data_IF_536768813997
#
_entry.id   IF_536768813997
#
_cell.length_a   1.000
_cell.length_b   1.000
_cell.length_c   1.000
_cell.angle_alpha   90.00
_cell.angle_beta   90.00
_cell.angle_gamma   90.00
#
_symmetry.space_group_name_H-M   'P 1'
#
loop_
_entity.id
_entity.type
_entity.pdbx_description
1 polymer ?
#
# COMPACT_ATOMS: atom_id res chain seq x y z
N UNK A 1 -13.45 -37.07 35.65
CA UNK A 1 -11.85 -36.42 35.74
C UNK A 1 -11.57 -35.03 35.54
N UNK A 2 -11.22 -34.16 36.86
CA UNK A 2 -11.22 -32.62 37.11
C UNK A 2 -10.20 -32.73 36.57
N UNK A 3 -9.09 -32.25 35.35
CA UNK A 3 -7.90 -32.08 35.03
C UNK A 3 -8.08 -30.44 35.59
N UNK A 4 -6.86 -29.78 36.43
CA UNK A 4 -6.69 -28.44 37.06
C UNK A 4 -5.66 -28.16 35.93
N UNK A 5 -5.95 -27.15 35.22
CA UNK A 5 -4.62 -26.62 34.19
C UNK A 5 -4.09 -25.55 35.23
N UNK A 6 -3.20 -25.86 35.41
CA UNK A 6 -2.39 -24.80 36.41
C UNK A 6 -1.05 -24.16 35.47
N UNK A 7 -1.99 -23.17 34.41
CA UNK A 7 -0.89 -21.92 34.30
C UNK A 7 -0.15 -21.15 34.29
N UNK A 8 1.07 -21.17 34.33
CA UNK A 8 1.88 -20.14 34.63
C UNK A 8 1.60 -18.53 34.38
N UNK A 9 1.31 -18.01 35.40
CA UNK A 9 1.23 -16.45 35.36
C UNK A 9 2.15 -15.79 33.69
N UNK A 10 3.13 -16.30 33.64
CA UNK A 10 4.15 -15.89 32.68
C UNK A 10 3.75 -16.53 31.38
N UNK A 11 3.41 -17.97 30.85
CA UNK A 11 3.02 -18.35 30.03
C UNK A 11 1.49 -17.36 29.67
N UNK A 12 0.72 -16.99 30.90
CA UNK A 12 -1.04 -16.39 30.16
C UNK A 12 -0.22 -14.83 29.85
N UNK A 13 0.49 -14.30 30.40
CA UNK A 13 0.98 -12.80 29.51
C UNK A 13 1.48 -13.16 28.41
N UNK A 14 2.11 -13.61 28.15
CA UNK A 14 2.88 -14.40 26.77
C UNK A 14 1.92 -14.55 25.64
N UNK A 15 0.90 -15.43 26.08
CA UNK A 15 -0.25 -15.54 25.18
C UNK A 15 -0.96 -14.05 25.02
N UNK A 16 -1.65 -13.15 25.82
CA UNK A 16 -2.13 -12.30 25.45
C UNK A 16 -1.28 -11.18 24.99
N UNK A 17 -0.15 -10.64 25.34
CA UNK A 17 1.10 -9.94 24.68
C UNK A 17 0.53 -10.29 23.05
N UNK A 18 0.80 -11.32 22.17
CA UNK A 18 0.74 -12.00 20.75
C UNK A 18 -1.03 -11.71 21.00
N UNK A 19 -2.02 -11.90 21.65
CA UNK A 19 -3.18 -11.61 21.04
C UNK A 19 -3.21 -9.96 20.72
N UNK A 20 -2.61 -8.44 21.79
CA UNK A 20 -2.61 -7.72 21.99
C UNK A 20 -2.40 -6.89 20.95
N UNK A 21 -0.58 -7.68 20.36
CA UNK A 21 0.24 -7.48 19.29
C UNK A 21 -0.37 -7.52 17.81
N UNK A 22 -1.34 -8.61 17.37
CA UNK A 22 -2.46 -8.81 16.25
C UNK A 22 -3.00 -7.68 16.26
N UNK A 23 -3.89 -7.44 17.19
CA UNK A 23 -5.05 -6.65 17.70
C UNK A 23 -4.61 -5.21 16.88
N UNK A 24 -3.23 -4.73 17.60
CA UNK A 24 -2.42 -3.95 17.19
C UNK A 24 -1.76 -3.35 15.82
N UNK A 25 -1.48 -5.00 15.50
CA UNK A 25 -1.05 -4.76 13.91
C UNK A 25 -2.29 -4.55 13.20
N UNK A 26 -2.94 -5.11 13.47
CA UNK A 26 -4.75 -5.44 12.64
C UNK A 26 -5.36 -3.62 12.69
N UNK A 27 -5.23 -2.67 13.58
CA UNK A 27 -5.49 -1.59 13.49
C UNK A 27 -4.42 -0.49 13.20
N UNK A 28 -3.54 -0.70 13.20
CA UNK A 28 -2.48 -0.42 12.06
C UNK A 28 -2.72 -0.40 10.71
N UNK A 29 -3.20 -1.82 10.52
CA UNK A 29 -3.47 -1.60 8.62
C UNK A 29 -4.79 -0.98 8.43
N UNK A 30 -5.85 -1.48 9.11
CA UNK A 30 -7.42 -0.83 9.18
C UNK A 30 -6.66 0.83 8.85
N UNK A 31 -6.09 2.21 9.33
CA UNK A 31 -6.07 3.00 9.97
C UNK A 31 -5.59 3.85 8.36
N UNK A 32 -4.08 2.49 8.19
CA UNK A 32 -3.26 2.72 6.77
C UNK A 32 -4.22 2.55 5.49
N UNK A 33 -5.59 2.01 5.41
CA UNK A 33 -6.41 1.58 4.46
C UNK A 33 -6.25 2.58 3.41
N UNK A 34 -6.82 4.12 3.79
CA UNK A 34 -6.57 4.74 1.92
C UNK A 34 -5.49 5.10 2.06
N UNK A 35 -3.76 5.31 2.78
CA UNK A 35 -2.74 5.25 2.39
C UNK A 35 -2.77 4.25 1.52
N UNK A 36 -2.82 2.81 1.59
CA UNK A 36 -2.67 1.84 1.45
C UNK A 36 -3.29 1.86 -0.65
N UNK A 37 -4.59 2.07 -0.20
CA UNK A 37 -5.32 2.52 -1.73
C UNK A 37 -4.79 3.49 -2.08
N UNK A 38 -4.26 4.49 -1.92
CA UNK A 38 -3.44 5.57 -2.68
C UNK A 38 -2.27 4.97 -3.40
N UNK A 39 -1.62 4.39 -2.46
CA UNK A 39 -0.50 3.53 -3.01
C UNK A 39 -0.34 2.49 -3.95
N UNK A 40 -1.44 1.67 -4.04
CA UNK A 40 -2.03 0.71 -5.07
C UNK A 40 -2.59 1.41 -5.91
N UNK A 41 -3.15 2.53 -6.16
CA UNK A 41 -3.69 3.37 -6.93
C UNK A 41 -2.25 3.77 -8.14
N UNK A 42 -1.97 4.71 -7.32
CA UNK A 42 -0.56 5.03 -8.28
C UNK A 42 0.55 3.79 -8.73
N UNK A 43 0.62 3.16 -7.82
CA UNK A 43 1.45 1.83 -8.76
C UNK A 43 0.62 1.41 -9.78
N UNK A 44 -0.35 1.20 -9.76
CA UNK A 44 -1.35 0.66 -11.15
C UNK A 44 -1.31 1.73 -11.78
N UNK A 45 -1.52 2.74 -11.80
CA UNK A 45 -1.40 3.79 -12.47
C UNK A 45 0.20 4.03 -13.24
N UNK A 46 1.10 4.07 -12.48
CA UNK A 46 2.38 3.97 -13.06
C UNK A 46 2.79 3.02 -13.90
N UNK A 47 1.96 1.78 -13.83
CA UNK A 47 2.12 0.40 -14.80
C UNK A 47 1.57 0.91 -15.91
N UNK A 48 0.17 1.14 -15.88
CA UNK A 48 -0.96 1.28 -16.80
C UNK A 48 -0.83 2.37 -17.56
N UNK A 49 0.34 3.81 -17.42
CA UNK A 49 0.37 4.44 -18.34
C UNK A 49 1.68 4.22 -18.48
N UNK A 50 2.65 3.63 -17.95
CA UNK A 50 3.83 3.04 -18.94
C UNK A 50 3.95 2.63 -20.17
N UNK A 51 2.53 1.69 -20.72
CA UNK A 51 2.86 1.91 -22.06
C UNK A 51 2.20 2.84 -23.33
N UNK A 52 0.68 3.61 -22.76
CA UNK A 52 0.77 5.04 -23.24
C UNK A 52 1.30 6.03 -23.41
N UNK A 53 2.45 6.48 -22.40
CA UNK A 53 2.87 7.92 -22.02
C UNK A 53 4.51 7.29 -23.07
N UNK A 54 4.43 5.94 -22.80
CA UNK A 54 5.86 6.04 -23.88
C UNK A 54 5.51 5.71 -25.27
N UNK A 55 4.17 5.57 -25.72
CA UNK A 55 3.78 5.35 -27.10
C UNK A 55 3.32 7.21 -27.51
N UNK A 56 2.97 7.73 -27.03
CA UNK A 56 2.77 9.24 -26.46
C UNK A 56 4.25 9.80 -26.69
N UNK A 57 5.60 9.57 -25.89
CA UNK A 57 6.81 10.12 -25.93
C UNK A 57 7.26 10.18 -27.27
N UNK A 58 6.36 8.96 -27.84
CA UNK A 58 7.18 8.69 -29.25
C UNK A 58 6.75 9.65 -30.44
N UNK A 59 5.89 10.18 -30.12
CA UNK A 59 5.56 11.21 -31.16
C UNK A 59 5.57 12.82 -30.63
N UNK A 60 6.08 13.10 -29.61
CA UNK A 60 6.46 14.14 -29.25
C UNK A 60 7.60 14.30 -29.90
N UNK A 61 8.10 15.47 -30.70
CA UNK A 61 9.54 15.79 -31.09
C UNK A 61 10.46 16.05 -29.89
N UNK A 62 11.57 15.30 -29.79
CA UNK A 62 12.70 15.62 -28.57
C UNK A 62 13.21 14.96 -27.31
N UNK A 63 12.29 13.45 -27.69
CA UNK A 63 12.87 12.31 -27.07
C UNK A 63 13.03 12.66 -25.15
N UNK A 64 12.41 13.40 -24.38
CA UNK A 64 12.20 13.74 -23.40
C UNK A 64 11.14 13.78 -22.72
N UNK A 65 11.99 12.38 -21.74
CA UNK A 65 10.42 11.95 -21.01
C UNK A 65 9.94 12.97 -20.03
N UNK A 66 10.48 14.04 -19.33
CA UNK A 66 10.08 14.66 -18.56
C UNK A 66 8.76 15.70 -19.44
N UNK A 67 8.96 16.27 -20.64
CA UNK A 67 8.03 17.10 -21.55
C UNK A 67 6.59 16.04 -21.51
N UNK A 68 6.66 14.70 -22.04
CA UNK A 68 5.53 14.21 -22.12
C UNK A 68 4.71 13.65 -20.74
N UNK A 69 5.85 13.63 -19.53
CA UNK A 69 5.17 13.60 -18.56
C UNK A 69 4.48 15.49 -17.85
N UNK A 70 4.90 16.10 -18.25
CA UNK A 70 4.02 17.44 -18.10
C UNK A 70 3.33 17.80 -18.50
N UNK A 71 3.20 17.34 -20.16
CA UNK A 71 1.94 17.30 -21.05
C UNK A 71 0.70 16.61 -20.48
N UNK A 72 1.33 15.17 -20.10
CA UNK A 72 0.23 14.61 -20.02
C UNK A 72 -0.87 14.71 -18.55
N UNK A 73 -0.16 15.58 -17.61
CA UNK A 73 -0.45 16.02 -16.59
C UNK A 73 -1.55 17.16 -16.80
N UNK A 74 -0.91 18.15 -17.10
CA UNK A 74 -1.33 18.78 -17.53
C UNK A 74 -2.90 18.70 -18.83
N UNK A 75 -2.80 17.76 -19.40
CA UNK A 75 -4.15 17.36 -20.32
C UNK A 75 -4.99 16.50 -19.24
N UNK A 76 -4.69 16.06 -18.32
CA UNK A 76 -6.11 15.45 -17.21
C UNK A 76 -6.29 16.73 -16.31
N UNK A 77 -6.14 17.53 -16.29
CA UNK A 77 -6.45 19.02 -15.00
C UNK A 77 -7.51 20.35 -16.08
N UNK A 78 -7.24 20.00 -17.08
CA UNK A 78 -8.20 20.78 -17.94
C UNK A 78 -9.53 19.78 -18.62
#
# INVERSE_FOLDING_TARGET
>A
MKVRIEIDTKTFVRFWLVVIGFGLAGLMIYSARDALMVLGTALFLALALNAPVRKLASWLPGKSRLGGTALAFMLLII
#
